data_IF_705811845399
#
_entry.id   IF_705811845399
#
_cell.length_a   1.000
_cell.length_b   1.000
_cell.length_c   1.000
_cell.angle_alpha   90.00
_cell.angle_beta   90.00
_cell.angle_gamma   90.00
#
_symmetry.space_group_name_H-M   'P 1'
#
loop_
_entity.id
_entity.type
_entity.pdbx_description
1 polymer ?
#
# COMPACT_ATOMS: atom_id res chain seq x y z
N UNK A 1 -12.35 18.79 -2.77
CA UNK A 1 -11.88 18.52 -1.59
C UNK A 1 -11.46 17.20 -0.98
N UNK A 2 -9.86 17.17 -0.81
CA UNK A 2 -9.65 15.42 -0.37
C UNK A 2 -10.51 14.87 1.12
N UNK A 3 -10.92 14.37 0.91
CA UNK A 3 -11.57 13.54 2.36
C UNK A 3 -10.34 13.06 3.34
N UNK A 4 -9.28 13.89 3.94
CA UNK A 4 -8.43 13.81 4.81
C UNK A 4 -9.00 12.48 5.90
N UNK A 5 -9.21 10.95 5.64
CA UNK A 5 -9.50 10.27 6.05
C UNK A 5 -8.39 10.09 7.07
N UNK A 6 -8.62 10.56 8.41
CA UNK A 6 -7.40 10.08 9.31
C UNK A 6 -6.99 8.97 9.64
N UNK A 7 -5.65 8.46 9.20
CA UNK A 7 -4.84 7.35 9.73
C UNK A 7 -5.10 6.55 10.80
N UNK A 8 -6.32 5.54 10.61
CA UNK A 8 -6.69 4.92 11.92
C UNK A 8 -5.31 3.56 11.99
N UNK A 9 -5.21 2.92 12.90
CA UNK A 9 -4.11 1.82 13.39
C UNK A 9 -4.68 0.70 13.08
N UNK A 10 -5.96 0.69 12.69
CA UNK A 10 -6.81 -0.48 12.62
C UNK A 10 -7.31 -0.09 11.38
N UNK A 11 -7.26 0.58 9.65
CA UNK A 11 -7.35 0.31 8.96
C UNK A 11 -6.36 0.53 8.09
N UNK A 12 -5.83 0.16 6.84
CA UNK A 12 -4.48 -0.02 6.74
C UNK A 12 -4.58 0.85 5.60
N UNK A 13 -2.95 0.91 4.94
CA UNK A 13 -2.91 2.11 3.82
C UNK A 13 -4.00 1.92 3.01
N UNK A 14 -4.48 3.10 1.80
CA UNK A 14 -4.91 2.96 0.82
C UNK A 14 -4.07 2.13 -0.01
N UNK A 15 -5.25 2.32 -1.17
CA UNK A 15 -4.93 1.27 -2.57
C UNK A 15 -3.35 1.68 -2.74
N UNK A 16 -2.58 2.58 -2.66
CA UNK A 16 -1.45 2.97 -3.28
C UNK A 16 -0.37 3.23 -2.29
N UNK A 17 -0.72 2.45 -1.16
CA UNK A 17 0.15 2.17 -0.22
C UNK A 17 0.10 3.11 0.74
N UNK A 18 -0.40 4.59 0.80
CA UNK A 18 -0.28 5.63 1.91
C UNK A 18 -1.31 5.40 2.72
N UNK A 19 -1.01 6.28 4.05
CA UNK A 19 -1.15 6.67 5.05
C UNK A 19 -1.46 8.20 4.98
N UNK A 20 -2.43 8.55 4.41
CA UNK A 20 -2.53 10.24 4.42
C UNK A 20 -1.45 10.53 3.56
N UNK A 21 -0.54 11.43 4.07
CA UNK A 21 -0.12 12.17 3.33
C UNK A 21 1.32 11.43 2.81
N UNK A 22 0.98 10.30 3.76
CA UNK A 22 2.83 9.48 4.33
C UNK A 22 2.82 8.29 3.34
N UNK A 23 3.93 7.52 3.17
CA UNK A 23 4.05 6.09 2.44
C UNK A 23 3.79 6.18 0.68
N UNK A 24 3.49 4.87 0.22
CA UNK A 24 3.31 5.06 -1.33
C UNK A 24 4.27 3.86 -1.71
N UNK A 25 4.72 3.61 -2.77
CA UNK A 25 5.31 2.98 -3.39
C UNK A 25 6.86 4.06 -4.41
N UNK A 26 7.59 4.77 -3.77
CA UNK A 26 8.64 5.45 -4.60
C UNK A 26 10.11 4.04 -4.35
N UNK A 27 10.03 3.09 -5.56
CA UNK A 27 10.76 2.43 -5.57
C UNK A 27 11.50 2.66 -7.49
N UNK A 28 12.26 1.71 -7.85
CA UNK A 28 12.84 1.64 -9.14
C UNK A 28 11.84 0.72 -9.95
N UNK A 29 11.10 1.11 -11.19
CA UNK A 29 10.33 0.57 -11.86
C UNK A 29 10.82 -1.19 -11.84
N UNK A 30 11.96 -1.78 -12.01
CA UNK A 30 12.68 -2.78 -11.84
C UNK A 30 12.05 -3.64 -10.63
N UNK A 31 11.65 -2.54 -9.52
CA UNK A 31 11.15 -3.67 -8.59
C UNK A 31 9.84 -3.93 -8.76
N UNK A 32 9.08 -2.90 -8.92
CA UNK A 32 7.42 -2.97 -9.18
C UNK A 32 7.07 -4.20 -9.44
N UNK A 33 7.38 -5.13 -10.79
CA UNK A 33 6.82 -6.59 -11.04
C UNK A 33 7.29 -7.56 -9.49
N UNK A 34 8.01 -7.22 -8.60
CA UNK A 34 8.32 -8.39 -7.57
C UNK A 34 7.46 -7.48 -6.19
N UNK A 35 7.02 -6.58 -6.24
CA UNK A 35 6.46 -6.15 -5.35
C UNK A 35 5.02 -6.08 -5.74
N UNK A 36 4.91 -6.20 -6.64
CA UNK A 36 3.11 -6.56 -6.77
C UNK A 36 3.13 -7.89 -6.62
N UNK A 37 3.66 -8.70 -7.09
CA UNK A 37 3.83 -10.01 -6.82
C UNK A 37 3.94 -10.77 -5.56
N UNK A 38 4.65 -10.11 -4.37
CA UNK A 38 4.47 -10.21 -3.05
C UNK A 38 3.61 -9.51 -2.08
N UNK A 39 3.08 -8.88 -2.51
CA UNK A 39 1.71 -8.72 -2.21
C UNK A 39 0.75 -9.00 -2.98
N UNK A 40 0.43 -9.71 -4.19
CA UNK A 40 -0.39 -11.07 -4.45
C UNK A 40 -0.29 -12.22 -3.58
N UNK A 41 0.96 -12.50 -3.33
CA UNK A 41 1.36 -13.77 -2.88
C UNK A 41 0.90 -13.61 -0.98
N UNK A 42 1.08 -12.51 -0.64
CA UNK A 42 0.68 -12.05 0.76
C UNK A 42 -0.50 -12.30 1.43
N UNK A 43 -1.45 -11.39 0.40
CA UNK A 43 -2.85 -11.21 0.37
C UNK A 43 -3.40 -13.02 0.25
N UNK A 44 -2.62 -13.99 -0.86
CA UNK A 44 -3.16 -15.04 -0.71
C UNK A 44 -3.06 -16.02 0.95
N UNK A 45 -1.66 -15.46 1.34
CA UNK A 45 -1.17 -16.12 2.42
C UNK A 45 -1.83 -15.93 3.92
N UNK A 46 -2.63 -14.82 3.27
CA UNK A 46 -3.10 -13.81 4.63
C UNK A 46 -4.93 -14.47 5.54
N UNK A 47 -5.18 -15.79 4.36
CA UNK A 47 -6.49 -16.15 4.66
C UNK A 47 -6.04 -17.40 4.81
#
# INVERSE_FOLDING_TARGET
>A
MANDLFNSFMTGPDENGRFGDFGGRFVSETLMPLILELEEQYEHAKT
#
